data_IF_892964940899
#
_entry.id   IF_892964940899
#
_cell.length_a   1.000
_cell.length_b   1.000
_cell.length_c   1.000
_cell.angle_alpha   90.00
_cell.angle_beta   90.00
_cell.angle_gamma   90.00
#
_symmetry.space_group_name_H-M   'P 1'
#
loop_
_entity.id
_entity.type
_entity.pdbx_description
1 polymer ?
#
# COMPACT_ATOMS: atom_id res chain seq x y z
N UNK A 1 -23.98 7.85 4.82
CA UNK A 1 -24.29 6.39 4.13
C UNK A 1 -23.87 5.51 5.43
N UNK A 2 -24.14 3.72 5.60
CA UNK A 2 -23.82 2.90 6.08
C UNK A 2 -22.77 2.48 5.32
N UNK A 3 -21.52 2.42 6.08
CA UNK A 3 -20.43 1.56 4.43
C UNK A 3 -19.90 0.39 5.57
N UNK A 4 -20.42 -0.95 5.03
CA UNK A 4 -19.46 -2.03 5.55
C UNK A 4 -17.76 -2.13 4.56
N UNK A 5 -16.65 -1.73 5.70
CA UNK A 5 -15.52 -1.84 4.73
C UNK A 5 -14.89 -3.22 5.33
N UNK A 6 -14.65 -4.19 4.53
CA UNK A 6 -14.50 -5.71 4.20
C UNK A 6 -12.67 -6.04 4.09
N UNK A 7 -11.70 -6.18 4.76
CA UNK A 7 -10.53 -7.14 5.11
C UNK A 7 -10.33 -8.02 4.66
N UNK A 8 -9.67 -8.69 3.40
CA UNK A 8 -9.82 -10.49 3.25
C UNK A 8 -7.98 -10.76 3.74
N UNK A 9 -7.94 -9.43 4.43
CA UNK A 9 -5.76 -9.79 4.78
C UNK A 9 -6.09 -10.88 5.67
N UNK A 10 -4.47 -11.50 5.72
CA UNK A 10 -3.87 -12.29 7.05
C UNK A 10 -3.30 -11.52 7.94
N UNK A 11 -3.43 -10.15 8.21
CA UNK A 11 -2.36 -8.97 8.85
C UNK A 11 -2.70 -7.99 8.82
N UNK A 12 -2.47 -7.18 9.89
CA UNK A 12 -2.52 -5.93 9.97
C UNK A 12 -1.23 -4.34 9.40
N UNK A 13 -0.19 -5.46 8.99
CA UNK A 13 0.68 -4.52 8.68
C UNK A 13 1.64 -4.58 6.83
N UNK A 14 0.20 -4.63 5.86
CA UNK A 14 0.34 -4.02 4.90
C UNK A 14 -0.05 -2.69 4.30
N UNK A 15 0.33 -2.59 3.20
CA UNK A 15 -0.06 -0.97 2.75
C UNK A 15 -2.17 -1.12 2.45
N UNK A 16 -2.50 -2.14 2.04
CA UNK A 16 -3.98 -2.73 1.48
C UNK A 16 -4.46 -2.21 3.02
N UNK A 17 -3.98 -2.63 4.50
CA UNK A 17 -4.34 -2.97 5.53
C UNK A 17 -4.40 -1.18 6.07
N UNK A 18 -3.15 -0.48 5.75
CA UNK A 18 -3.10 0.90 5.93
C UNK A 18 -4.14 1.54 4.82
N UNK A 19 -4.34 1.25 3.60
CA UNK A 19 -5.63 1.60 3.06
C UNK A 19 -6.98 1.95 3.67
N UNK A 20 -7.23 0.64 4.41
CA UNK A 20 -8.58 0.81 4.91
C UNK A 20 -8.94 1.20 6.10
N UNK A 21 -7.71 1.68 7.19
CA UNK A 21 -7.78 2.66 8.11
C UNK A 21 -7.27 4.22 7.68
N UNK A 22 -7.13 4.98 6.50
CA UNK A 22 -6.85 5.80 6.15
C UNK A 22 -8.70 6.12 5.71
N UNK A 23 -8.79 4.77 4.62
CA UNK A 23 -10.24 5.13 3.49
C UNK A 23 -11.28 5.11 4.42
N UNK A 24 -11.27 4.63 6.06
CA UNK A 24 -12.70 4.31 7.72
C UNK A 24 -12.32 5.61 7.80
N UNK A 25 -10.85 6.39 8.19
CA UNK A 25 -10.78 7.48 8.13
C UNK A 25 -11.40 8.76 7.81
N UNK A 26 -11.19 8.80 6.68
CA UNK A 26 -11.65 9.98 5.56
C UNK A 26 -13.18 9.69 5.49
N UNK A 27 -13.90 8.43 5.31
CA UNK A 27 -14.73 8.48 5.18
C UNK A 27 -16.25 8.89 6.40
N UNK A 28 -15.49 8.72 7.84
CA UNK A 28 -15.88 9.45 8.97
C UNK A 28 -15.89 10.51 9.21
N UNK A 29 -14.76 11.72 8.86
CA UNK A 29 -15.20 12.69 8.48
C UNK A 29 -15.54 13.49 7.90
N UNK A 30 -16.44 12.43 6.79
CA UNK A 30 -16.97 12.88 5.44
C UNK A 30 -19.04 12.69 6.26
N UNK A 31 -18.94 12.31 7.61
CA UNK A 31 -19.89 11.82 7.93
C UNK A 31 -21.26 10.58 8.08
N UNK A 32 -19.61 9.58 7.33
CA UNK A 32 -20.68 8.16 7.17
C UNK A 32 -20.64 7.51 8.17
N UNK A 33 -21.31 6.26 8.68
CA UNK A 33 -21.23 5.57 9.53
C UNK A 33 -20.30 4.37 8.86
N UNK A 34 -19.26 4.13 9.59
CA UNK A 34 -18.32 2.90 8.75
C UNK A 34 -18.41 1.88 9.70
N UNK A 35 -18.31 0.64 9.66
CA UNK A 35 -18.37 -0.90 10.05
C UNK A 35 -17.12 -1.36 9.09
N UNK A 36 -16.27 -1.64 10.01
CA UNK A 36 -14.73 -2.53 9.55
C UNK A 36 -15.23 -4.10 9.86
N UNK A 37 -15.44 -4.74 9.08
CA UNK A 37 -15.44 -6.44 9.07
C UNK A 37 -13.66 -6.75 8.76
N UNK A 38 -13.33 -7.62 10.06
CA UNK A 38 -11.77 -7.44 10.36
C UNK A 38 -11.52 -9.46 10.75
N UNK A 39 -11.22 -10.34 10.04
CA UNK A 39 -10.80 -11.80 10.49
C UNK A 39 -10.49 -11.69 11.92
N UNK A 40 -10.84 -12.62 12.84
CA UNK A 40 -10.31 -12.77 14.08
C UNK A 40 -9.41 -13.54 14.86
N UNK A 41 -8.37 -13.03 13.83
CA UNK A 41 -7.11 -13.44 13.82
C UNK A 41 -6.15 -12.36 14.85
N UNK A 42 -5.46 -13.13 16.02
CA UNK A 42 -4.39 -12.36 16.57
C UNK A 42 -3.52 -11.58 15.37
N UNK A 43 -3.27 -12.09 14.05
CA UNK A 43 -2.28 -10.91 13.07
C UNK A 43 -3.27 -9.62 12.73
N UNK A 44 -4.68 -9.83 13.36
CA UNK A 44 -5.06 -8.33 12.55
C UNK A 44 -5.64 -7.35 14.10
N UNK A 45 -5.41 -7.90 15.13
CA UNK A 45 -5.24 -7.35 15.73
C UNK A 45 -5.20 -5.66 15.83
N UNK A 46 -3.97 -5.02 15.89
CA UNK A 46 -3.17 -3.87 15.29
C UNK A 46 -4.14 -3.24 14.18
N UNK A 47 -4.93 -3.66 13.79
CA UNK A 47 -5.59 -3.12 12.28
C UNK A 47 -7.15 -2.53 13.20
N UNK A 48 -7.81 -3.76 13.89
CA UNK A 48 -8.94 -3.89 14.29
C UNK A 48 -8.78 -2.61 15.30
N UNK A 49 -7.49 -2.62 16.36
CA UNK A 49 -7.09 -1.20 17.43
C UNK A 49 -7.36 -0.43 17.18
N UNK A 50 -6.62 0.18 15.47
CA UNK A 50 -6.29 1.37 14.91
C UNK A 50 -7.74 1.78 14.58
N UNK A 51 -8.59 1.33 13.99
CA UNK A 51 -9.86 1.39 13.62
C UNK A 51 -10.98 1.54 14.16
N UNK A 52 -10.52 0.76 16.23
CA UNK A 52 -11.47 1.09 16.86
C UNK A 52 -11.70 2.35 17.78
N UNK A 53 -11.16 3.34 16.71
CA UNK A 53 -10.82 4.82 17.37
C UNK A 53 -11.70 5.28 16.61
N UNK A 54 -12.52 5.01 15.75
CA UNK A 54 -13.06 6.17 14.36
C UNK A 54 -13.92 5.34 14.48
N UNK A 55 -14.20 4.09 13.82
CA UNK A 55 -15.12 3.04 13.57
C UNK A 55 -15.94 1.82 14.56
N UNK A 56 -16.55 1.26 14.07
CA UNK A 56 -17.19 -0.29 14.98
C UNK A 56 -16.38 -1.25 14.23
N UNK A 57 -15.55 -1.86 15.13
CA UNK A 57 -15.15 -3.26 14.58
C UNK A 57 -15.93 -4.31 14.89
N UNK A 58 -16.22 -5.06 13.84
CA UNK A 58 -16.79 -6.19 13.51
C UNK A 58 -15.91 -7.63 13.56
N UNK A 59 -15.57 -8.29 14.30
CA UNK A 59 -14.11 -9.26 14.50
C UNK A 59 -15.03 -10.88 13.91
N UNK A 60 -14.86 -11.20 12.64
CA UNK A 60 -15.69 -12.20 12.20
C UNK A 60 -14.35 -13.48 11.83
N UNK A 61 -15.41 -14.45 12.19
CA UNK A 61 -14.68 -16.31 12.00
C UNK A 61 -14.27 -16.14 10.52
N UNK A 62 -13.46 -15.87 9.95
CA UNK A 62 -13.21 -15.81 8.72
C UNK A 62 -11.33 -16.13 8.49
N UNK A 63 -11.09 -17.26 7.40
CA UNK A 63 -9.86 -17.85 7.51
C UNK A 63 -9.26 -16.91 5.84
N UNK A 64 -8.11 -16.38 5.67
CA UNK A 64 -7.92 -15.60 4.92
C UNK A 64 -7.43 -16.78 3.82
N UNK A 65 -7.29 -16.34 2.29
CA UNK A 65 -6.82 -17.23 1.13
C UNK A 65 -5.38 -17.19 1.95
N UNK A 66 -4.66 -16.26 1.99
CA UNK A 66 -2.99 -17.03 2.67
C UNK A 66 -3.09 -18.09 3.65
N UNK A 67 -4.03 -18.47 4.41
CA UNK A 67 -3.93 -19.04 5.69
C UNK A 67 -4.18 -20.62 4.91
N UNK A 68 -4.79 -20.94 3.57
CA UNK A 68 -4.76 -22.18 3.05
C UNK A 68 -3.73 -22.44 2.37
N UNK A 69 -2.76 -23.78 2.66
CA UNK A 69 -2.42 -24.29 1.58
C UNK A 69 -2.37 -24.56 -0.21
N UNK A 70 -3.83 -24.34 -0.22
CA UNK A 70 -4.30 -24.23 -1.76
C UNK A 70 -4.90 -23.36 -2.20
N UNK A 71 -4.53 -22.10 -1.11
CA UNK A 71 -4.82 -20.40 -1.70
C UNK A 71 -6.05 -20.55 -2.64
N UNK A 72 -5.93 -20.14 -3.82
CA UNK A 72 -7.20 -19.87 -4.78
C UNK A 72 -8.30 -20.99 -4.78
N UNK A 73 -7.75 -22.00 -4.95
CA UNK A 73 -9.10 -22.96 -4.94
C UNK A 73 -9.35 -23.23 -3.44
N UNK A 74 -9.18 -23.26 -2.61
CA UNK A 74 -10.35 -23.20 -0.98
C UNK A 74 -11.15 -22.11 -1.21
N UNK A 75 -10.78 -20.72 -1.30
CA UNK A 75 -11.46 -19.84 -1.28
C UNK A 75 -12.64 -20.15 -2.46
N UNK A 76 -12.04 -20.69 -3.71
CA UNK A 76 -13.18 -20.59 -4.77
C UNK A 76 -14.08 -21.91 -4.30
N UNK A 77 -13.76 -22.69 -3.92
CA UNK A 77 -14.72 -23.88 -3.16
C UNK A 77 -15.28 -23.96 -2.19
N UNK A 78 -15.75 -22.83 -1.03
CA UNK A 78 -15.59 -22.34 0.06
C UNK A 78 -17.38 -21.40 -0.05
N UNK A 79 -18.36 -22.45 -0.62
CA UNK A 79 -19.71 -21.89 -0.88
C UNK A 79 -20.05 -21.68 0.42
N UNK A 80 -20.10 -22.75 1.32
CA UNK A 80 -20.58 -22.42 2.91
C UNK A 80 -20.22 -21.10 3.83
N UNK A 81 -19.02 -20.81 3.72
CA UNK A 81 -18.65 -19.67 3.86
C UNK A 81 -19.14 -18.17 3.51
N UNK A 82 -19.30 -18.41 2.16
CA UNK A 82 -20.14 -16.65 1.42
C UNK A 82 -21.49 -16.81 1.65
N UNK A 83 -21.90 -17.97 1.87
CA UNK A 83 -23.19 -18.04 2.32
C UNK A 83 -23.76 -17.49 3.82
N UNK A 84 -22.86 -17.82 5.00
CA UNK A 84 -22.59 -17.63 6.23
C UNK A 84 -22.34 -16.08 6.00
N UNK A 85 -21.38 -15.82 5.50
CA UNK A 85 -21.10 -14.39 5.43
C UNK A 85 -21.93 -13.09 4.92
N UNK A 86 -22.52 -13.59 3.64
CA UNK A 86 -23.87 -13.17 3.10
C UNK A 86 -24.61 -12.92 4.22
N UNK A 87 -25.09 -13.78 4.83
CA UNK A 87 -26.17 -13.28 5.94
C UNK A 87 -25.83 -12.27 6.60
N UNK A 88 -25.02 -12.65 7.77
CA UNK A 88 -24.30 -11.77 8.71
C UNK A 88 -23.91 -10.04 7.98
N UNK A 89 -23.82 -10.02 6.65
CA UNK A 89 -23.77 -8.86 6.19
C UNK A 89 -25.28 -8.05 5.88
N UNK A 90 -26.23 -8.78 5.57
CA UNK A 90 -27.60 -8.58 5.56
C UNK A 90 -28.00 -8.25 6.53
N UNK A 91 -27.57 -8.57 7.84
CA UNK A 91 -27.92 -8.72 9.51
C UNK A 91 -27.42 -7.29 9.81
N UNK A 92 -26.52 -6.55 9.40
CA UNK A 92 -25.80 -5.36 9.70
C UNK A 92 -26.24 -4.25 9.22
N UNK A 93 -27.14 -4.71 7.74
CA UNK A 93 -27.74 -3.85 7.28
C UNK A 93 -27.38 -2.36 6.48
N UNK A 94 -25.68 -2.57 5.72
CA UNK A 94 -25.17 -1.74 5.22
C UNK A 94 -25.68 -1.69 3.79
N UNK A 95 -25.57 0.17 3.30
CA UNK A 95 -26.09 0.62 2.48
C UNK A 95 -25.15 0.06 1.37
N UNK A 96 -23.79 -0.08 1.45
CA UNK A 96 -22.74 -0.64 0.44
C UNK A 96 -21.81 -1.13 1.15
N UNK A 97 -21.81 -2.69 0.91
CA UNK A 97 -20.39 -3.00 1.30
C UNK A 97 -19.08 -2.98 -0.07
N UNK A 98 -17.76 -2.60 0.69
CA UNK A 98 -16.64 -2.68 0.40
C UNK A 98 -16.01 -3.39 0.59
N UNK A 99 -15.06 -4.46 0.01
CA UNK A 99 -14.20 -5.68 -0.42
C UNK A 99 -12.72 -4.79 -0.81
N UNK A 100 -11.89 -5.06 0.62
CA UNK A 100 -10.51 -4.68 0.38
C UNK A 100 -9.45 -5.99 -0.56
N UNK A 101 -9.33 -6.35 -1.56
CA UNK A 101 -8.36 -7.46 -1.81
C UNK A 101 -7.15 -6.66 -2.41
N UNK A 102 -6.26 -7.60 -1.70
CA UNK A 102 -4.37 -7.29 -2.14
C UNK A 102 -3.97 -7.71 -3.34
N UNK A 103 -5.16 -8.26 -3.97
CA UNK A 103 -4.79 -8.86 -5.43
C UNK A 103 -5.77 -9.80 -6.11
N UNK A 104 -5.57 -10.24 -7.51
CA UNK A 104 -6.39 -10.81 -8.19
C UNK A 104 -7.31 -12.25 -7.71
N UNK A 105 -6.52 -12.98 -6.85
CA UNK A 105 -6.83 -14.42 -6.17
C UNK A 105 -7.48 -14.50 -4.96
N UNK A 106 -7.46 -13.05 -4.11
CA UNK A 106 -7.69 -12.92 -3.19
C UNK A 106 -9.18 -12.57 -2.48
N UNK A 107 -9.81 -13.26 -1.56
CA UNK A 107 -10.95 -13.30 -1.29
C UNK A 107 -12.47 -13.41 -2.34
N UNK A 108 -11.85 -14.49 -3.17
CA UNK A 108 -13.04 -14.89 -3.83
C UNK A 108 -14.36 -15.09 -3.52
N UNK A 109 -14.17 -15.79 -2.18
CA UNK A 109 -15.79 -16.20 -1.06
C UNK A 109 -16.13 -14.99 -1.34
N UNK A 110 -15.42 -13.75 -0.47
CA UNK A 110 -16.05 -12.57 -0.47
C UNK A 110 -16.54 -12.17 -1.10
N UNK A 111 -16.11 -11.85 -2.83
CA UNK A 111 -16.66 -11.78 -4.02
C UNK A 111 -18.36 -12.49 -4.19
N UNK A 112 -18.48 -13.72 -3.44
CA UNK A 112 -19.63 -14.77 -3.65
C UNK A 112 -20.28 -13.86 -2.53
N UNK A 113 -19.59 -13.89 -1.53
CA UNK A 113 -20.95 -12.94 -0.38
C UNK A 113 -21.54 -12.15 -0.42
N UNK A 114 -20.57 -10.80 -1.31
CA UNK A 114 -20.92 -9.83 -1.49
C UNK A 114 -21.90 -9.76 -2.62
N UNK A 115 -22.16 -10.87 -3.93
CA UNK A 115 -23.58 -11.08 -4.32
C UNK A 115 -24.17 -11.77 -3.98
N UNK A 116 -24.31 -12.90 -3.14
CA UNK A 116 -25.29 -13.20 -2.25
C UNK A 116 -25.94 -12.04 -1.19
N UNK A 117 -25.40 -11.50 -0.84
CA UNK A 117 -26.34 -10.75 0.37
C UNK A 117 -26.86 -9.56 -0.41
N UNK A 118 -27.38 -9.27 -1.91
CA UNK A 118 -28.18 -8.40 -2.51
C UNK A 118 -27.84 -6.69 -2.02
N UNK A 119 -26.88 -6.85 -1.55
CA UNK A 119 -26.48 -5.14 -1.01
C UNK A 119 -25.42 -4.66 -1.91
N UNK A 120 -25.58 -3.58 -2.80
CA UNK A 120 -24.75 -2.73 -3.47
C UNK A 120 -23.12 -3.04 -2.90
N UNK A 121 -21.83 -3.35 -3.97
CA UNK A 121 -20.81 -3.55 -3.44
C UNK A 121 -19.63 -3.10 -4.36
N UNK A 122 -18.37 -2.68 -3.93
CA UNK A 122 -17.53 -1.94 -4.04
C UNK A 122 -16.45 -3.15 -4.19
N UNK A 123 -15.43 -3.36 -4.74
CA UNK A 123 -14.09 -3.87 -4.24
C UNK A 123 -12.84 -3.72 -4.65
N UNK A 124 -12.19 -2.64 -4.02
CA UNK A 124 -10.24 -2.45 -4.32
C UNK A 124 -9.95 -3.59 -4.50
N UNK A 125 -9.22 -3.52 -5.62
CA UNK A 125 -7.74 -4.59 -6.26
C UNK A 125 -6.69 -4.03 -5.87
N UNK A 126 -5.99 -4.31 -5.29
CA UNK A 126 -4.37 -3.38 -4.95
C UNK A 126 -3.67 -3.81 -6.62
N UNK A 127 -3.16 -5.20 -6.53
CA UNK A 127 -2.39 -5.51 -7.29
C UNK A 127 -3.10 -6.48 -8.24
N UNK A 128 -2.76 -6.57 -9.57
CA UNK A 128 -3.60 -6.82 -10.80
C UNK A 128 -2.47 -7.54 -11.42
N UNK A 129 -1.14 -7.48 -10.91
CA UNK A 129 -0.24 -8.97 -11.33
C UNK A 129 -1.16 -10.45 -11.18
N UNK A 130 -0.89 -11.06 -12.36
CA UNK A 130 -1.39 -12.46 -12.44
C UNK A 130 -0.46 -13.56 -11.89
N UNK A 131 -0.74 -14.56 -11.13
CA UNK A 131 -0.41 -15.67 -10.66
C UNK A 131 1.03 -16.35 -11.71
N UNK A 132 0.90 -15.87 -12.89
CA UNK A 132 1.86 -16.62 -13.74
C UNK A 132 3.06 -15.28 -13.74
N UNK A 133 2.35 -14.13 -13.77
CA UNK A 133 3.26 -13.06 -13.30
C UNK A 133 4.46 -12.99 -12.11
N UNK A 134 3.68 -13.56 -11.26
CA UNK A 134 4.56 -13.92 -9.67
C UNK A 134 4.95 -15.31 -9.66
N UNK A 135 5.43 -15.89 -10.57
CA UNK A 135 6.15 -17.50 -10.75
C UNK A 135 5.31 -18.33 -9.43
N UNK A 136 3.93 -18.52 -9.46
CA UNK A 136 3.44 -18.79 -8.45
C UNK A 136 3.08 -20.73 -9.01
N UNK A 137 3.07 -21.27 -8.08
CA UNK A 137 2.99 -22.81 -8.22
C UNK A 137 1.36 -23.14 -9.09
N UNK A 138 1.06 -23.63 -10.03
CA UNK A 138 -0.54 -23.51 -11.28
C UNK A 138 -1.11 -22.48 -11.41
N UNK A 139 0.02 -21.59 -11.72
CA UNK A 139 -0.44 -20.37 -11.88
C UNK A 139 -2.12 -20.28 -12.94
N UNK A 140 -1.43 -20.63 -14.21
CA UNK A 140 -2.65 -21.15 -15.33
C UNK A 140 -3.76 -21.49 -14.45
N UNK A 141 -4.26 -22.15 -13.73
CA UNK A 141 -5.12 -22.81 -13.10
C UNK A 141 -5.81 -21.58 -11.77
N UNK A 142 -4.64 -21.39 -11.47
CA UNK A 142 -5.16 -19.54 -10.42
C UNK A 142 -5.69 -18.97 -11.07
N UNK A 143 -5.04 -18.77 -12.16
CA UNK A 143 -5.45 -17.46 -12.77
C UNK A 143 -6.88 -17.38 -13.75
N UNK A 144 -7.09 -18.75 -14.04
CA UNK A 144 -8.15 -19.07 -14.49
C UNK A 144 -9.23 -18.63 -13.77
N UNK A 145 -9.35 -19.48 -12.38
CA UNK A 145 -10.38 -19.69 -11.15
C UNK A 145 -10.25 -18.46 -11.10
N UNK A 146 -9.45 -17.46 -10.50
CA UNK A 146 -9.68 -15.89 -9.96
C UNK A 146 -10.24 -15.05 -11.60
N UNK A 147 -9.73 -15.11 -12.82
CA UNK A 147 -10.40 -14.97 -13.99
C UNK A 147 -12.09 -15.40 -13.88
N UNK A 148 -12.59 -16.25 -13.93
CA UNK A 148 -13.85 -16.76 -13.63
C UNK A 148 -14.72 -16.17 -11.83
N UNK A 149 -14.15 -15.81 -11.66
CA UNK A 149 -14.63 -15.10 -10.41
C UNK A 149 -15.08 -13.56 -10.27
N UNK A 150 -14.00 -13.40 -10.56
CA UNK A 150 -13.87 -11.78 -10.91
C UNK A 150 -14.78 -11.54 -12.26
N UNK A 151 -15.54 -12.13 -13.55
CA UNK A 151 -15.81 -11.95 -14.14
C UNK A 151 -17.61 -12.17 -13.97
N UNK A 152 -17.75 -13.16 -12.81
CA UNK A 152 -19.15 -13.24 -12.15
C UNK A 152 -19.99 -12.22 -11.21
N UNK A 153 -18.75 -11.43 -10.68
CA UNK A 153 -18.87 -10.16 -9.78
C UNK A 153 -20.00 -9.60 -10.09
N UNK A 154 -20.98 -9.01 -9.62
CA UNK A 154 -22.05 -7.75 -10.05
C UNK A 154 -21.72 -6.47 -9.72
N UNK A 155 -20.57 -6.29 -8.97
CA UNK A 155 -20.80 -4.77 -8.44
C UNK A 155 -19.17 -4.00 -9.36
N UNK A 156 -19.21 -3.27 -8.30
CA UNK A 156 -17.91 -1.99 -8.89
C UNK A 156 -16.61 -2.34 -8.60
N UNK A 157 -15.69 -2.82 -9.47
CA UNK A 157 -13.96 -3.04 -9.25
C UNK A 157 -13.58 -1.57 -8.91
N UNK A 158 -12.75 -1.35 -8.16
CA UNK A 158 -11.72 -0.09 -8.13
C UNK A 158 -10.06 -0.41 -8.09
N UNK A 159 -9.55 0.00 -9.19
CA UNK A 159 -8.45 -0.12 -9.04
C UNK A 159 -7.38 1.34 -8.54
N UNK A 160 -6.38 0.84 -8.32
CA UNK A 160 -6.13 1.93 -7.29
C UNK A 160 -5.09 3.15 -8.04
N UNK A 161 -5.11 2.49 -9.33
CA UNK A 161 -4.67 3.71 -10.70
C UNK A 161 -4.75 2.92 -12.23
N UNK A 162 -4.98 4.27 -12.90
CA UNK A 162 -5.23 3.56 -14.08
C UNK A 162 -4.79 2.65 -14.93
N UNK A 163 -3.35 2.57 -14.51
CA UNK A 163 -2.30 1.30 -15.76
C UNK A 163 -3.04 -0.08 -14.89
N UNK A 164 -3.10 -0.52 -13.46
CA UNK A 164 -3.91 -1.38 -12.38
C UNK A 164 -5.69 -2.13 -12.95
N UNK A 165 -6.46 -0.39 -13.57
CA UNK A 165 -7.29 -0.40 -13.74
C UNK A 165 -7.71 -1.19 -15.52
N UNK A 166 -6.45 -0.68 -16.02
CA UNK A 166 -6.40 -1.45 -17.44
C UNK A 166 -5.72 -3.02 -17.53
N UNK A 167 -4.90 -2.84 -16.68
CA UNK A 167 -4.36 -4.48 -16.35
C UNK A 167 -5.88 -5.66 -15.97
N UNK A 168 -6.03 -5.28 -15.37
CA UNK A 168 -7.85 -5.33 -14.61
C UNK A 168 -8.93 -6.06 -15.96
N UNK A 169 -9.29 -4.93 -16.42
CA UNK A 169 -10.11 -5.12 -17.67
C UNK A 169 -9.39 -6.08 -18.35
N UNK A 170 -8.03 -6.31 -19.01
CA UNK A 170 -7.37 -6.94 -19.77
C UNK A 170 -7.19 -8.34 -19.09
N UNK A 171 -7.58 -8.14 -17.78
CA UNK A 171 -7.71 -9.76 -17.30
C UNK A 171 -9.08 -10.48 -17.45
N UNK A 172 -10.25 -9.61 -17.13
CA UNK A 172 -11.25 -9.88 -17.20
C UNK A 172 -12.40 -10.24 -18.67
N UNK A 173 -11.11 -9.89 -19.81
CA UNK A 173 -11.92 -9.36 -21.17
C UNK A 173 -12.88 -8.42 -21.31
N UNK A 174 -12.71 -7.36 -20.33
CA UNK A 174 -14.06 -5.94 -20.23
C UNK A 174 -14.89 -5.86 -20.05
N UNK A 175 -15.45 -6.96 -19.49
CA UNK A 175 -16.80 -7.73 -19.25
C UNK A 175 -17.13 -6.98 -17.69
N UNK A 176 -16.49 -6.28 -16.61
CA UNK A 176 -16.35 -6.19 -15.54
C UNK A 176 -16.51 -4.45 -15.43
N UNK A 177 -17.55 -3.83 -14.63
CA UNK A 177 -17.71 -2.36 -14.49
C UNK A 177 -15.96 -1.95 -13.85
N UNK A 178 -15.28 -1.04 -14.10
CA UNK A 178 -13.86 -1.00 -13.07
C UNK A 178 -14.38 0.80 -13.11
N UNK A 179 -13.38 1.08 -12.30
CA UNK A 179 -12.77 2.42 -11.99
C UNK A 179 -11.11 2.20 -11.41
N UNK A 180 -10.85 3.79 -11.84
CA UNK A 180 -9.81 4.24 -11.07
C UNK A 180 -9.87 4.85 -9.67
N UNK A 181 -9.09 4.75 -8.80
CA UNK A 181 -9.17 5.89 -7.73
C UNK A 181 -7.56 5.41 -7.20
N UNK A 182 -6.78 6.65 -6.86
CA UNK A 182 -5.94 6.56 -6.41
C UNK A 182 -5.80 6.65 -5.20
N UNK A 183 -4.53 5.76 -4.42
CA UNK A 183 -5.05 5.65 -2.76
C UNK A 183 -4.66 7.32 -1.90
N UNK A 184 -5.15 7.63 -0.80
CA UNK A 184 -4.83 8.93 -0.15
C UNK A 184 -4.18 8.37 0.96
N UNK A 185 -3.19 9.74 1.48
CA UNK A 185 -2.44 9.38 2.61
C UNK A 185 -2.91 10.75 3.73
N UNK A 186 -3.08 10.78 4.85
CA UNK A 186 -3.01 11.87 5.49
C UNK A 186 -2.07 12.71 4.98
N UNK A 187 -2.58 14.12 5.16
CA UNK A 187 -1.91 15.32 4.65
C UNK A 187 -1.36 15.76 6.00
N UNK A 188 -0.24 15.38 6.33
CA UNK A 188 0.41 16.33 7.78
C UNK A 188 0.65 17.72 7.62
N UNK A 189 0.51 18.46 9.11
CA UNK A 189 0.49 19.90 9.60
C UNK A 189 2.48 19.36 9.95
N UNK A 190 3.10 20.29 8.70
CA UNK A 190 4.36 21.13 8.83
C UNK A 190 4.76 21.63 9.91
N UNK A 191 3.86 22.17 11.30
CA UNK A 191 4.70 23.65 11.91
C UNK A 191 5.52 23.04 12.67
N UNK A 192 5.59 21.48 13.36
CA UNK A 192 6.76 21.14 14.12
C UNK A 192 7.49 19.97 13.45
N UNK A 193 7.88 20.26 11.98
CA UNK A 193 8.42 18.67 11.55
C UNK A 193 9.87 19.46 12.20
N UNK A 194 10.69 20.17 11.83
CA UNK A 194 12.27 20.64 12.88
C UNK A 194 12.20 20.04 13.58
N UNK A 195 11.53 19.96 15.05
CA UNK A 195 11.22 19.53 16.68
C UNK A 195 11.55 17.85 16.03
N UNK A 196 10.74 17.42 15.53
CA UNK A 196 10.30 16.26 15.26
C UNK A 196 11.35 15.81 14.50
N UNK A 197 11.78 16.15 13.40
CA UNK A 197 13.67 15.71 12.83
C UNK A 197 14.14 15.78 13.96
N UNK A 198 14.10 16.95 14.63
CA UNK A 198 15.78 16.74 15.69
C UNK A 198 15.84 15.77 16.80
N UNK A 199 14.59 15.41 16.96
CA UNK A 199 14.06 14.55 18.19
C UNK A 199 14.83 13.24 17.10
N UNK A 200 14.14 12.74 16.17
CA UNK A 200 14.29 11.40 15.48
C UNK A 200 15.42 11.20 15.31
N UNK A 201 16.20 12.14 15.08
CA UNK A 201 17.71 12.42 14.33
C UNK A 201 18.47 12.01 15.28
N UNK A 202 18.48 12.73 16.65
CA UNK A 202 18.77 12.11 17.42
C UNK A 202 18.95 10.86 18.49
N UNK A 203 17.58 10.59 18.59
CA UNK A 203 17.15 9.07 18.76
C UNK A 203 17.71 8.20 17.68
N UNK A 204 18.01 8.41 16.69
CA UNK A 204 18.60 7.23 15.38
C UNK A 204 20.46 7.36 15.72
N UNK A 205 20.55 8.30 16.41
CA UNK A 205 22.74 8.89 16.37
C UNK A 205 22.74 9.32 14.66
N UNK A 206 21.93 10.13 14.55
CA UNK A 206 22.12 10.68 13.08
C UNK A 206 22.60 12.06 13.11
N UNK A 207 23.90 12.67 13.08
CA UNK A 207 24.47 14.22 12.91
C UNK A 207 23.25 14.94 11.98
N UNK A 208 23.68 16.29 11.91
CA UNK A 208 22.95 17.21 10.62
C UNK A 208 23.66 17.10 9.80
N UNK A 209 25.09 16.78 10.18
CA UNK A 209 25.65 16.95 8.30
C UNK A 209 25.56 15.81 7.80
N UNK A 210 24.86 14.86 8.50
CA UNK A 210 24.88 12.90 7.88
C UNK A 210 23.77 13.31 6.84
N UNK A 211 23.82 12.87 5.88
CA UNK A 211 22.52 12.40 4.97
C UNK A 211 21.66 10.78 5.20
N UNK A 212 20.73 11.13 5.41
CA UNK A 212 20.10 9.75 6.04
C UNK A 212 18.97 9.76 4.88
N UNK A 213 19.35 8.02 4.40
CA UNK A 213 18.67 7.63 3.07
C UNK A 213 17.82 6.92 3.65
N UNK A 214 16.06 6.70 3.61
CA UNK A 214 15.35 5.46 3.67
C UNK A 214 14.67 4.41 3.12
N UNK A 215 14.72 3.41 3.43
CA UNK A 215 13.94 2.36 2.67
C UNK A 215 12.44 1.89 3.55
N UNK A 216 11.41 1.78 3.05
CA UNK A 216 9.76 1.67 3.52
C UNK A 216 9.31 0.77 3.11
N UNK A 217 9.05 -0.32 3.54
CA UNK A 217 8.35 -1.55 3.01
C UNK A 217 8.66 -3.22 4.21
N UNK A 218 7.82 -3.88 3.33
CA UNK A 218 8.15 -5.31 3.87
C UNK A 218 9.48 -5.79 3.61
N UNK A 219 10.54 -6.46 3.88
CA UNK A 219 11.55 -6.93 3.32
C UNK A 219 10.89 -8.02 2.83
N UNK A 220 10.62 -8.16 1.40
CA UNK A 220 10.16 -9.13 0.51
C UNK A 220 10.98 -9.26 -0.48
N UNK A 221 10.78 -9.99 -1.86
CA UNK A 221 11.24 -10.04 -2.75
C UNK A 221 10.30 -8.50 -3.72
N UNK A 222 9.55 -8.66 -3.12
CA UNK A 222 8.56 -7.41 -3.91
C UNK A 222 9.18 -6.07 -3.63
N UNK A 223 9.88 -5.54 -2.33
CA UNK A 223 10.83 -4.72 -2.04
C UNK A 223 12.13 -4.46 -2.83
N UNK A 224 12.45 -5.51 -3.25
CA UNK A 224 13.88 -5.56 -3.55
C UNK A 224 14.62 -5.01 -2.71
N UNK A 225 15.11 -5.35 -1.70
CA UNK A 225 15.84 -4.93 -0.57
C UNK A 225 17.94 -5.43 -0.86
N UNK A 226 17.85 -5.68 -1.78
CA UNK A 226 18.83 -6.75 -2.78
C UNK A 226 19.26 -5.34 -3.17
N UNK A 227 18.54 -4.31 -3.96
CA UNK A 227 19.02 -3.76 -4.90
C UNK A 227 18.76 -2.18 -3.71
N UNK A 228 18.05 -1.92 -3.31
CA UNK A 228 18.42 -0.84 -1.92
C UNK A 228 19.84 -0.78 -1.53
N UNK A 229 20.42 -2.19 -0.96
CA UNK A 229 21.85 -2.04 -0.07
C UNK A 229 22.61 -1.80 -1.42
N UNK A 230 22.52 -1.96 -2.61
CA UNK A 230 23.68 -2.20 -4.04
C UNK A 230 23.24 -0.31 -4.42
N UNK A 231 22.15 0.00 -4.09
CA UNK A 231 22.34 1.33 -4.16
C UNK A 231 22.91 2.36 -2.92
N UNK A 232 22.81 2.11 -2.17
CA UNK A 232 23.09 2.62 -0.40
C UNK A 232 24.57 2.60 -0.67
N UNK A 233 25.18 1.23 -1.23
CA UNK A 233 26.70 1.18 -1.17
C UNK A 233 27.72 2.14 -2.10
N UNK A 234 26.44 2.07 -3.56
CA UNK A 234 26.88 3.14 -4.57
C UNK A 234 27.11 5.15 -4.28
N UNK A 235 25.95 5.00 -3.38
CA UNK A 235 25.95 6.51 -2.41
C UNK A 235 26.76 6.79 -1.41
N UNK A 236 27.36 5.68 -0.42
CA UNK A 236 28.50 5.74 0.31
C UNK A 236 29.30 5.75 -0.16
N UNK A 237 29.97 5.18 -1.21
CA UNK A 237 31.31 5.19 -1.90
C UNK A 237 31.12 6.64 -2.57
N UNK A 238 30.13 7.57 -2.85
CA UNK A 238 30.16 8.97 -3.49
C UNK A 238 30.14 9.95 -2.70
N UNK A 239 29.06 9.99 -1.31
CA UNK A 239 29.11 10.26 -0.20
C UNK A 239 29.19 10.11 1.19
N UNK A 240 30.03 9.67 1.54
CA UNK A 240 30.75 8.87 2.62
C UNK A 240 29.86 9.53 4.45
N UNK A 241 29.66 10.60 4.12
CA UNK A 241 28.46 11.32 5.42
C UNK A 241 27.25 10.46 5.71
N UNK A 242 26.77 9.56 4.28
CA UNK A 242 25.21 9.24 4.29
C UNK A 242 25.25 7.68 5.28
N UNK A 243 24.24 7.72 5.65
CA UNK A 243 23.47 6.66 6.43
C UNK A 243 22.27 6.29 6.23
N UNK A 244 22.11 4.88 6.50
CA UNK A 244 20.69 4.57 5.83
C UNK A 244 20.10 3.85 6.95
N UNK A 245 18.82 3.88 6.55
CA UNK A 245 17.56 3.09 7.00
C UNK A 245 16.67 2.13 7.00
N UNK A 246 16.63 0.76 6.91
CA UNK A 246 15.29 0.36 6.42
C UNK A 246 13.95 0.14 7.63
N UNK A 247 13.15 0.71 7.58
CA UNK A 247 11.99 1.06 8.19
C UNK A 247 10.45 -0.47 7.43
N UNK A 248 10.94 -1.72 8.59
CA UNK A 248 10.11 -2.93 8.29
C UNK A 248 10.47 -4.02 8.07
N UNK A 249 9.55 -4.97 8.08
CA UNK A 249 10.33 -6.61 8.73
C UNK A 249 9.74 -7.33 7.62
N UNK A 250 9.72 -8.83 7.68
CA UNK A 250 9.66 -9.26 6.12
C UNK A 250 10.15 -10.51 6.31
N UNK A 251 10.02 -11.53 5.51
CA UNK A 251 10.89 -13.11 4.86
C UNK A 251 12.50 -12.84 4.55
N UNK A 252 12.61 -11.79 4.47
CA UNK A 252 14.18 -11.67 4.10
C UNK A 252 14.92 -11.25 5.24
N UNK A 253 14.33 -10.58 6.39
CA UNK A 253 14.85 -10.31 7.83
C UNK A 253 16.36 -11.41 8.52
N UNK A 254 15.82 -12.44 8.44
CA UNK A 254 17.10 -13.06 8.56
C UNK A 254 18.13 -13.08 7.92
N UNK A 255 18.21 -12.77 6.58
CA UNK A 255 19.39 -12.61 5.67
C UNK A 255 19.82 -10.73 5.93
N UNK A 256 18.92 -10.71 5.98
CA UNK A 256 19.38 -8.44 6.15
C UNK A 256 21.03 -8.80 6.70
N UNK A 257 21.54 -9.11 7.58
CA UNK A 257 23.05 -8.67 8.18
C UNK A 257 23.89 -8.92 7.24
N UNK A 258 24.16 -10.53 6.86
CA UNK A 258 24.45 -11.38 5.89
C UNK A 258 24.69 -10.44 4.33
N UNK A 259 23.71 -9.73 4.04
CA UNK A 259 23.65 -8.89 2.81
C UNK A 259 24.30 -7.55 3.31
N UNK A 260 23.91 -7.09 4.41
CA UNK A 260 24.42 -5.55 5.00
C UNK A 260 25.87 -5.55 4.83
N UNK A 261 26.86 -7.05 5.56
CA UNK A 261 28.11 -7.21 5.12
C UNK A 261 28.67 -7.21 4.12
N UNK A 262 27.90 -8.15 3.18
CA UNK A 262 28.49 -8.42 1.84
C UNK A 262 28.23 -6.72 1.13
N UNK A 263 27.31 -5.55 1.76
CA UNK A 263 27.44 -4.38 0.72
C UNK A 263 28.73 -3.40 1.31
N UNK A 264 29.34 -3.87 2.45
CA UNK A 264 29.86 -3.32 3.03
C UNK A 264 29.37 -1.83 3.55
N UNK A 265 28.34 -2.25 4.43
CA UNK A 265 27.10 -0.89 4.78
C UNK A 265 27.11 -1.24 5.99
N UNK A 266 27.55 -2.10 6.75
CA UNK A 266 27.66 -2.69 8.56
C UNK A 266 27.53 -1.26 9.44
N UNK A 267 28.40 -0.20 9.18
CA UNK A 267 28.73 0.65 10.11
C UNK A 267 27.67 1.66 9.38
N UNK A 268 26.96 2.13 8.47
CA UNK A 268 26.31 3.13 8.17
C UNK A 268 24.44 2.68 7.66
N UNK A 269 24.31 1.62 8.39
CA UNK A 269 23.05 1.41 7.83
C UNK A 269 22.41 0.07 9.03
N UNK A 270 21.26 0.72 9.05
CA UNK A 270 19.85 -0.08 10.38
C UNK A 270 18.94 -0.55 9.90
N UNK A 271 18.21 -1.48 10.51
CA UNK A 271 17.11 -1.76 10.02
C UNK A 271 16.22 -1.94 12.07
N UNK A 272 15.03 -0.88 11.46
CA UNK A 272 13.88 -0.90 13.07
C UNK A 272 12.93 -1.63 12.80
N UNK A 273 12.56 -2.68 12.08
CA UNK A 273 11.56 -3.24 11.88
C UNK A 273 10.06 -2.65 11.78
N UNK A 274 9.53 -3.22 11.87
CA UNK A 274 8.10 -2.39 11.94
C UNK A 274 7.78 -1.60 12.26
N UNK A 275 6.87 0.02 11.98
CA UNK A 275 7.03 0.89 12.69
C UNK A 275 5.57 1.47 12.70
N UNK A 276 5.03 1.75 13.93
CA UNK A 276 3.42 1.95 13.77
C UNK A 276 3.24 3.87 13.24
N UNK A 277 4.59 4.70 13.86
CA UNK A 277 4.94 5.85 13.10
C UNK A 277 5.78 5.71 12.27
N UNK A 278 5.64 6.32 11.11
CA UNK A 278 6.25 6.49 9.90
C UNK A 278 6.92 7.68 9.73
N UNK A 279 5.82 8.56 9.95
CA UNK A 279 5.95 10.07 9.43
C UNK A 279 7.36 10.42 10.13
N UNK A 280 7.48 10.46 11.75
CA UNK A 280 8.57 10.57 12.26
C UNK A 280 9.82 10.62 11.61
N UNK A 281 10.06 9.08 11.30
CA UNK A 281 11.43 8.52 10.33
C UNK A 281 10.80 9.82 9.18
N UNK A 282 10.24 9.73 8.18
CA UNK A 282 10.14 10.42 6.80
C UNK A 282 10.62 12.08 7.30
N UNK A 283 10.39 12.60 8.31
CA UNK A 283 10.71 14.00 8.59
C UNK A 283 12.44 13.76 8.75
N UNK A 284 12.36 12.78 9.55
CA UNK A 284 14.19 12.85 10.11
C UNK A 284 14.98 12.50 8.61
N UNK A 285 14.27 11.98 7.46
CA UNK A 285 15.47 11.41 6.38
C UNK A 285 15.76 13.11 5.63
N UNK A 286 16.48 12.47 4.63
CA UNK A 286 17.18 13.55 3.42
C UNK A 286 16.40 12.65 2.10
N UNK A 287 16.42 11.53 1.72
CA UNK A 287 15.63 10.95 0.38
C UNK A 287 15.04 9.88 1.47
N UNK A 288 14.17 9.28 0.68
CA UNK A 288 13.76 7.96 0.31
C UNK A 288 13.72 7.04 -0.92
N UNK A 289 14.48 6.10 -1.08
CA UNK A 289 15.19 5.41 -1.79
C UNK A 289 13.71 4.23 -1.81
N UNK A 290 12.60 4.41 -3.27
CA UNK A 290 11.42 2.97 -2.98
C UNK A 290 12.01 2.38 -4.30
N UNK A 291 12.80 1.19 -4.79
CA UNK A 291 12.80 0.73 -5.43
C UNK A 291 11.98 -0.59 -5.88
N UNK A 292 10.86 -0.72 -5.53
CA UNK A 292 10.11 -1.88 -5.72
C UNK A 292 9.97 -2.47 -7.17
N UNK A 293 9.93 -3.57 -6.92
CA UNK A 293 9.68 -4.55 -8.84
C UNK A 293 8.23 -4.06 -9.40
N UNK A 294 7.30 -4.44 -8.37
CA UNK A 294 6.05 -3.72 -8.77
C UNK A 294 4.98 -2.89 -7.64
N UNK A 295 4.05 -2.15 -7.84
CA UNK A 295 3.09 -1.52 -6.95
C UNK A 295 1.88 -1.35 -7.40
N UNK A 296 1.07 -1.10 -6.55
CA UNK A 296 -0.29 -0.76 -6.74
C UNK A 296 -0.24 0.56 -6.91
N UNK A 297 -0.04 1.39 -5.85
CA UNK A 297 0.25 2.79 -5.88
C UNK A 297 0.79 3.00 -4.16
N UNK A 298 2.27 3.17 -4.13
CA UNK A 298 3.37 3.06 -3.50
C UNK A 298 2.61 4.29 -2.26
N UNK A 299 2.02 3.69 -0.55
CA UNK A 299 1.65 4.63 0.09
C UNK A 299 3.15 5.55 0.73
N UNK A 300 3.62 4.50 0.90
CA UNK A 300 5.39 5.46 1.17
C UNK A 300 5.70 6.26 0.63
N UNK A 301 5.54 6.25 -0.95
CA UNK A 301 6.02 7.38 -1.61
C UNK A 301 5.20 8.45 -1.52
N UNK A 302 4.10 8.15 -1.58
CA UNK A 302 2.88 9.25 -1.24
C UNK A 302 3.12 9.81 0.51
N UNK A 303 3.30 9.27 1.43
CA UNK A 303 3.52 9.62 2.40
C UNK A 303 5.03 10.35 2.77
N UNK A 304 5.79 10.39 2.36
CA UNK A 304 7.06 10.51 2.17
C UNK A 304 7.41 11.85 0.85
N UNK A 305 6.42 12.53 0.03
CA UNK A 305 5.64 13.19 -0.60
C UNK A 305 4.99 14.41 0.11
N UNK A 306 4.19 13.85 0.99
CA UNK A 306 3.06 14.70 2.16
C UNK A 306 4.41 15.42 3.26
N UNK A 307 5.67 14.35 3.49
CA UNK A 307 6.49 14.99 4.35
C UNK A 307 7.64 16.07 3.66
N UNK A 308 7.72 16.50 2.41
CA UNK A 308 8.45 17.14 1.66
C UNK A 308 9.67 16.32 1.61
N UNK A 309 9.75 15.06 1.63
CA UNK A 309 10.79 13.76 1.36
C UNK A 309 11.32 14.34 0.00
N UNK A 310 12.10 14.11 -0.59
CA UNK A 310 12.75 14.04 -1.94
C UNK A 310 12.43 12.23 -2.04
N UNK A 311 11.91 12.11 -3.07
CA UNK A 311 11.83 10.58 -3.30
C UNK A 311 12.49 9.87 -5.02
N UNK A 312 13.28 9.09 -4.46
CA UNK A 312 14.04 8.25 -5.66
C UNK A 312 13.48 6.64 -5.98
N UNK A 313 13.08 6.91 -7.13
CA UNK A 313 12.50 5.53 -7.74
C UNK A 313 13.12 4.97 -8.77
N UNK A 314 12.94 3.57 -9.18
CA UNK A 314 12.96 2.92 -10.83
C UNK A 314 12.68 3.71 -11.31
N UNK A 315 12.60 3.81 -12.59
CA UNK A 315 11.95 4.18 -14.23
C UNK A 315 11.26 3.22 -13.97
N UNK A 316 11.30 1.84 -14.23
CA UNK A 316 10.03 1.28 -14.65
C UNK A 316 8.93 1.28 -13.55
N UNK A 317 9.48 1.60 -12.27
CA UNK A 317 7.98 1.45 -11.35
C UNK A 317 7.13 3.03 -11.57
N UNK A 318 8.13 4.42 -12.07
CA UNK A 318 7.60 5.42 -12.70
C UNK A 318 6.38 5.71 -14.06
N UNK A 319 6.96 4.51 -14.94
CA UNK A 319 6.33 3.72 -16.09
C UNK A 319 4.71 3.57 -15.60
N UNK A 320 4.75 2.61 -14.70
CA UNK A 320 3.76 1.88 -14.09
C UNK A 320 2.74 3.29 -13.37
N UNK A 321 3.37 4.18 -12.94
CA UNK A 321 2.31 5.31 -12.14
C UNK A 321 2.82 6.71 -13.15
N UNK A 322 2.64 6.92 -14.16
CA UNK A 322 2.76 8.16 -14.81
C UNK A 322 2.63 9.88 -13.99
N UNK A 323 2.00 9.71 -13.04
CA UNK A 323 1.95 11.19 -12.02
C UNK A 323 3.62 11.11 -11.82
N UNK A 324 4.34 10.49 -11.42
CA UNK A 324 5.77 10.37 -10.74
C UNK A 324 6.82 10.64 -12.31
N UNK A 325 7.30 11.60 -12.21
CA UNK A 325 8.22 12.28 -13.63
C UNK A 325 9.37 12.71 -13.00
N UNK A 326 9.95 13.44 -13.85
CA UNK A 326 11.39 14.27 -13.36
C UNK A 326 11.35 15.02 -12.62
N UNK A 327 10.18 15.85 -12.70
CA UNK A 327 10.00 17.29 -11.25
C UNK A 327 9.86 17.20 -10.27
N UNK A 328 9.31 15.46 -9.74
CA UNK A 328 8.39 15.27 -8.60
C UNK A 328 9.30 14.26 -7.83
N UNK A 329 10.39 13.28 -8.61
CA UNK A 329 10.86 12.23 -8.04
C UNK A 329 12.11 12.27 -8.80
N UNK A 330 13.30 11.68 -8.30
CA UNK A 330 14.15 11.35 -8.85
C UNK A 330 14.46 9.46 -9.30
N UNK A 331 15.27 9.33 -10.62
CA UNK A 331 15.14 8.04 -11.23
C UNK A 331 16.74 7.39 -10.47
N UNK A 332 16.44 6.50 -10.35
CA UNK A 332 17.71 5.51 -10.24
C UNK A 332 18.59 4.90 -10.86
N UNK A 333 18.01 4.60 -12.18
CA UNK A 333 18.91 4.35 -12.91
C UNK A 333 19.60 4.98 -13.90
N UNK A 334 19.82 6.33 -13.77
CA UNK A 334 20.98 7.00 -13.82
C UNK A 334 21.48 7.91 -12.84
N UNK A 335 22.59 6.81 -12.01
CA UNK A 335 23.50 7.37 -11.43
C UNK A 335 24.26 8.37 -11.41
N UNK A 336 24.66 8.64 -12.78
CA UNK A 336 25.74 9.76 -12.55
C UNK A 336 24.97 11.22 -11.93
N UNK A 337 23.95 11.15 -13.00
CA UNK A 337 22.77 12.01 -12.71
C UNK A 337 22.19 12.26 -11.47
N UNK A 338 21.83 11.02 -10.83
CA UNK A 338 21.76 11.12 -9.30
C UNK A 338 22.05 11.69 -8.37
N UNK A 339 23.53 10.59 -8.59
CA UNK A 339 24.49 11.31 -6.96
C UNK A 339 25.05 12.84 -7.48
N UNK A 340 24.99 13.55 -8.78
CA UNK A 340 25.28 15.33 -8.85
C UNK A 340 24.08 15.74 -8.05
N UNK A 341 22.69 15.24 -8.38
CA UNK A 341 21.85 16.14 -7.75
C UNK A 341 21.25 15.99 -6.11
N UNK A 342 21.87 14.24 -5.89
CA UNK A 342 21.73 14.70 -4.42
C UNK A 342 22.66 15.69 -3.89
N UNK A 343 23.47 16.12 -4.34
CA UNK A 343 24.75 17.14 -3.65
C UNK A 343 24.19 18.79 -3.95
N UNK A 344 23.13 18.86 -4.68
CA UNK A 344 22.52 20.44 -4.68
C UNK A 344 21.08 20.25 -4.33
N UNK A 345 21.28 21.21 -3.21
CA UNK A 345 20.26 21.81 -2.05
C UNK A 345 19.17 22.05 -2.83
N UNK A 346 19.30 23.01 -4.02
CA UNK A 346 18.11 23.58 -4.74
C UNK A 346 17.55 22.66 -5.39
N UNK A 347 18.03 22.25 -6.18
CA UNK A 347 17.35 20.35 -6.81
C UNK A 347 16.78 19.85 -5.64
N UNK A 348 17.26 19.08 -4.51
CA UNK A 348 16.29 18.98 -3.54
C UNK A 348 15.01 19.22 -3.27
N UNK A 349 15.37 20.26 -3.37
CA UNK A 349 14.01 21.38 -2.08
C UNK A 349 13.38 21.43 -3.18
N UNK A 350 13.35 21.16 -4.76
CA UNK A 350 12.68 21.81 -5.49
C UNK A 350 11.78 20.27 -6.12
N UNK A 351 12.59 19.25 -5.89
CA UNK A 351 11.98 17.83 -5.87
C UNK A 351 10.90 17.86 -4.52
N UNK A 352 11.63 18.00 -4.12
CA UNK A 352 10.57 18.00 -2.50
C UNK A 352 9.40 18.65 -2.24
N UNK A 353 9.47 19.86 -3.10
CA UNK A 353 8.37 20.69 -3.23
C UNK A 353 6.72 20.28 -4.11
N UNK A 354 7.48 19.80 -5.45
CA UNK A 354 6.44 19.41 -6.27
C UNK A 354 6.06 18.05 -5.73
N UNK A 355 6.64 17.16 -5.63
CA UNK A 355 6.62 15.93 -4.40
C UNK A 355 5.28 16.48 -3.83
N UNK A 356 5.24 17.04 -3.10
CA UNK A 356 4.42 17.48 -2.00
C UNK A 356 3.25 18.18 -2.75
N UNK A 357 3.61 19.36 -3.78
CA UNK A 357 2.06 19.75 -4.50
C UNK A 357 1.51 18.60 -5.20
N UNK A 358 2.08 17.77 -5.74
CA UNK A 358 1.39 16.66 -6.27
C UNK A 358 0.51 15.66 -5.35
N UNK A 359 1.33 15.36 -4.10
CA UNK A 359 0.47 14.62 -2.96
C UNK A 359 -0.90 15.70 -2.43
N UNK A 360 -0.75 16.60 -2.29
CA UNK A 360 -1.58 17.28 -2.01
C UNK A 360 -3.16 17.23 -2.60
N UNK A 361 -2.47 17.51 -4.14
CA UNK A 361 -3.69 17.74 -5.22
C UNK A 361 -4.04 16.16 -5.60
N UNK A 362 -3.13 14.68 -5.56
CA UNK A 362 -3.61 13.57 -5.89
C UNK A 362 -3.57 12.95 -5.05
N UNK A 363 -3.15 12.58 -4.20
CA UNK A 363 -2.97 11.88 -3.18
C UNK A 363 -3.56 12.06 -1.86
N UNK A 364 -4.42 13.06 -1.54
CA UNK A 364 -4.98 13.33 -0.19
C UNK A 364 -5.91 12.71 0.46
N UNK A 365 -6.07 12.11 1.75
CA UNK A 365 -7.01 10.84 2.02
C UNK A 365 -8.49 11.58 1.79
N UNK A 366 -8.90 12.78 1.66
CA UNK A 366 -10.00 13.85 1.40
C UNK A 366 -10.47 13.42 -0.10
N UNK A 367 -9.60 13.59 -0.85
CA UNK A 367 -9.94 13.33 -2.68
C UNK A 367 -10.10 11.92 -2.58
N UNK A 368 -9.72 10.76 -1.78
CA UNK A 368 -9.43 9.76 -2.17
C UNK A 368 -11.41 9.24 -1.27
N UNK A 369 -11.42 9.56 -0.57
CA UNK A 369 -12.27 9.50 0.40
C UNK A 369 -13.96 10.16 -0.66
N UNK A 370 -13.77 11.40 -1.05
CA UNK A 370 -14.98 11.52 -1.51
C UNK A 370 -15.32 10.87 -3.21
N UNK A 371 -13.80 10.59 -3.80
CA UNK A 371 -13.78 9.54 -5.13
C UNK A 371 -14.91 8.06 -4.99
N UNK A 372 -14.56 7.53 -3.38
CA UNK A 372 -15.05 6.39 -3.42
C UNK A 372 -16.78 6.67 -2.99
N UNK A 373 -16.94 7.89 -2.04
CA UNK A 373 -18.74 7.99 -1.88
C UNK A 373 -18.99 8.59 -3.32
N UNK A 374 -18.84 8.52 -4.19
CA UNK A 374 -19.47 8.48 -5.74
C UNK A 374 -19.46 7.56 -6.19
N UNK A 375 -18.69 6.62 -6.01
CA UNK A 375 -18.90 5.12 -6.77
C UNK A 375 -20.08 4.35 -5.89
N UNK A 376 -19.66 4.64 -3.84
CA UNK A 376 -20.69 4.25 -3.45
C UNK A 376 -22.12 4.35 -3.68
N UNK A 377 -22.39 5.73 -4.21
CA UNK A 377 -23.40 6.29 -4.67
C UNK A 377 -24.14 5.90 -6.35
N UNK A 378 -23.37 5.17 -6.86
CA UNK A 378 -23.14 4.78 -8.22
C UNK A 378 -23.60 3.17 -7.84
N UNK A 379 -23.04 2.72 -7.41
CA UNK A 379 -23.01 1.13 -7.20
C UNK A 379 -24.42 0.86 -6.27
N UNK A 380 -25.28 2.22 -5.41
CA UNK A 380 -26.42 2.09 -4.83
C UNK A 380 -27.62 2.29 -5.71
N UNK A 381 -27.26 3.01 -6.61
CA UNK A 381 -28.02 3.11 -7.90
C UNK A 381 -28.43 1.73 -8.73
N UNK A 382 -27.92 0.93 -8.75
CA UNK A 382 -27.93 -0.37 -9.50
C UNK A 382 -28.92 -1.45 -8.79
#
# INVERSE_FOLDING_TARGET
>A
MKILLVSSGSGSRGGGEIFLDYLGKGLVERGHEVLMWIPAHPRMNELAGRVARFARVIRADYRSVYDYKTRTIATALNRRTSHRIAQQWRELRPDVIHLNKQNLEDGLDLLRAADQSAVASVCTIHLTQTARYLGARMARLRDWIARGALKGYAGIFVAVQETRRAALQQFVDGKTNTRSILNGVPISNLRDVSLIRSAKRRELNIGDADMLVLGVGRLVEQKRPDLFLKIASEIHRRLPASKFLWIGDGNFAPRWDEWVERAGLRTVISRVGWQSDVSSFLFAGDLLLHVARYEGLPLAVAEAMVARLPCAVTQDLAQEIPLLNENNVFFVDDWPRLLNRLQDRATLTAIATEGRELAEREFSLEKMAESYERVYVEAAKK
#
